data_IF_760645766898
#
_entry.id   IF_760645766898
#
_cell.length_a   1.000
_cell.length_b   1.000
_cell.length_c   1.000
_cell.angle_alpha   90.00
_cell.angle_beta   90.00
_cell.angle_gamma   90.00
#
_symmetry.space_group_name_H-M   'P 1'
#
loop_
_entity.id
_entity.type
_entity.pdbx_description
1 polymer ?
#
# COMPACT_ATOMS: atom_id res chain seq x y z
N UNK A 1 -58.19 57.32 -63.11
CA UNK A 1 -58.44 55.82 -63.69
C UNK A 1 -58.04 54.95 -62.53
N UNK A 2 -58.31 54.25 -62.06
CA UNK A 2 -57.97 53.28 -60.55
C UNK A 2 -56.78 52.27 -60.92
N UNK A 3 -55.66 52.50 -59.42
CA UNK A 3 -55.27 51.05 -59.33
C UNK A 3 -54.81 51.12 -57.81
N UNK A 4 -55.17 50.25 -57.07
CA UNK A 4 -54.44 50.35 -55.72
C UNK A 4 -53.15 48.35 -55.96
N UNK A 5 -52.88 48.59 -54.76
CA UNK A 5 -51.69 47.68 -54.21
C UNK A 5 -50.29 48.01 -54.59
N UNK A 6 -49.48 47.60 -53.81
CA UNK A 6 -49.25 46.80 -52.79
C UNK A 6 -48.12 46.74 -51.39
N UNK A 7 -48.47 46.91 -49.67
CA UNK A 7 -46.73 47.01 -48.97
C UNK A 7 -45.87 45.91 -49.58
N UNK A 8 -44.94 46.32 -49.02
CA UNK A 8 -43.91 44.94 -48.79
C UNK A 8 -42.68 46.10 -47.94
N UNK A 9 -42.45 46.15 -46.81
CA UNK A 9 -41.50 46.28 -45.81
C UNK A 9 -40.88 44.77 -45.60
N UNK A 10 -39.51 44.63 -46.02
CA UNK A 10 -38.12 43.98 -45.43
C UNK A 10 -37.48 45.04 -44.86
N UNK A 11 -37.14 44.48 -43.38
CA UNK A 11 -36.37 44.68 -42.71
C UNK A 11 -35.53 43.90 -42.50
N UNK A 12 -33.96 44.07 -42.88
CA UNK A 12 -32.96 42.83 -42.91
C UNK A 12 -32.10 43.34 -41.57
N UNK A 13 -32.38 42.07 -40.41
CA UNK A 13 -31.65 42.25 -39.03
C UNK A 13 -30.91 41.33 -39.34
N UNK A 14 -29.55 42.33 -39.01
CA UNK A 14 -28.22 41.83 -38.95
C UNK A 14 -28.45 40.53 -37.74
N UNK A 15 -28.21 39.49 -37.72
CA UNK A 15 -28.41 38.75 -36.54
C UNK A 15 -26.65 38.35 -36.05
N UNK A 16 -26.31 38.64 -34.86
CA UNK A 16 -25.07 38.53 -34.30
C UNK A 16 -25.58 36.56 -33.61
N UNK A 17 -24.41 36.24 -34.61
CA UNK A 17 -24.33 34.82 -34.11
C UNK A 17 -23.23 34.61 -33.04
N UNK A 18 -23.69 34.91 -32.07
CA UNK A 18 -22.93 34.45 -30.27
C UNK A 18 -23.19 32.79 -30.26
N UNK A 19 -22.20 32.11 -31.00
CA UNK A 19 -22.18 30.50 -30.34
C UNK A 19 -21.79 30.75 -29.23
N UNK A 20 -22.42 30.00 -28.26
CA UNK A 20 -22.28 29.46 -27.00
C UNK A 20 -21.47 28.55 -26.67
N UNK A 21 -20.07 28.81 -26.45
CA UNK A 21 -19.00 28.20 -25.41
C UNK A 21 -19.15 27.74 -24.69
N UNK A 22 -20.54 26.46 -24.99
CA UNK A 22 -20.81 25.46 -23.77
C UNK A 22 -19.11 24.59 -23.21
N UNK A 23 -18.70 25.15 -21.85
CA UNK A 23 -17.83 24.40 -21.51
C UNK A 23 -18.19 23.22 -20.48
N UNK A 24 -17.56 22.36 -21.35
CA UNK A 24 -17.88 21.12 -20.68
C UNK A 24 -17.10 21.47 -19.61
N UNK A 25 -17.25 21.58 -18.42
CA UNK A 25 -16.98 21.26 -17.13
C UNK A 25 -17.06 19.89 -17.13
N UNK A 26 -15.71 19.09 -17.33
CA UNK A 26 -15.09 17.73 -16.95
C UNK A 26 -15.58 17.94 -15.55
N UNK A 27 -16.86 17.54 -14.88
CA UNK A 27 -16.55 17.28 -13.31
C UNK A 27 -15.67 15.84 -13.34
N UNK A 28 -14.33 15.88 -12.69
CA UNK A 28 -13.65 14.93 -12.57
C UNK A 28 -14.67 13.72 -11.32
N UNK A 29 -15.11 12.70 -12.11
CA UNK A 29 -16.03 11.42 -11.12
C UNK A 29 -14.97 11.31 -9.82
N UNK A 30 -15.80 11.22 -8.50
CA UNK A 30 -14.97 10.91 -7.55
C UNK A 30 -14.70 9.48 -7.91
N UNK A 31 -13.69 8.97 -8.57
CA UNK A 31 -13.27 7.16 -8.29
C UNK A 31 -12.94 6.86 -6.80
N UNK A 32 -13.90 6.30 -5.74
CA UNK A 32 -13.42 6.20 -4.54
C UNK A 32 -12.86 5.02 -4.43
N UNK A 33 -11.26 5.06 -4.26
CA UNK A 33 -9.98 4.62 -3.88
C UNK A 33 -10.34 4.40 -2.05
N UNK A 34 -9.50 2.93 -2.26
CA UNK A 34 -9.50 2.94 -0.92
C UNK A 34 -8.29 1.75 -0.09
N UNK A 35 -7.49 2.66 0.99
CA UNK A 35 -6.45 1.67 1.48
C UNK A 35 -5.53 2.32 2.05
N UNK A 36 -4.84 1.81 2.83
CA UNK A 36 -4.13 2.43 4.08
C UNK A 36 -2.44 1.54 4.49
N UNK A 37 -1.85 2.24 5.15
CA UNK A 37 -0.40 1.67 5.90
C UNK A 37 -0.62 0.73 6.59
N UNK A 38 -0.69 -0.53 6.52
CA UNK A 38 -0.86 -1.52 7.93
C UNK A 38 0.49 -1.94 8.67
N UNK A 39 1.44 -1.76 8.12
CA UNK A 39 2.99 -2.01 8.85
C UNK A 39 4.16 -1.10 8.07
N UNK A 40 4.84 -0.11 9.29
CA UNK A 40 4.38 -0.17 10.66
C UNK A 40 3.06 0.46 10.39
N UNK A 41 2.20 -0.11 11.94
CA UNK A 41 0.70 0.70 11.87
C UNK A 41 0.77 1.96 11.95
N UNK A 42 -0.01 2.69 10.69
CA UNK A 42 -0.54 3.71 11.12
C UNK A 42 -1.76 4.54 12.06
N UNK A 43 -1.69 5.86 12.16
CA UNK A 43 -2.47 6.06 12.92
C UNK A 43 -3.83 5.20 12.84
N UNK A 44 -4.44 5.68 11.94
CA UNK A 44 -5.65 4.55 11.29
C UNK A 44 -6.00 3.10 11.63
N UNK A 45 -4.78 2.48 11.22
CA UNK A 45 -4.44 1.02 11.95
C UNK A 45 -4.61 0.91 13.03
N UNK A 46 -3.76 1.94 13.95
CA UNK A 46 -4.38 1.76 15.24
C UNK A 46 -5.32 1.66 15.93
N UNK A 47 -6.49 2.63 14.96
CA UNK A 47 -7.84 3.03 15.69
C UNK A 47 -8.39 1.51 15.58
N UNK A 48 -8.24 1.25 14.16
CA UNK A 48 -9.03 0.28 13.80
C UNK A 48 -8.64 -0.97 14.50
N UNK A 49 -7.16 -1.60 15.11
CA UNK A 49 -6.91 -2.63 16.04
C UNK A 49 -6.76 -2.30 17.53
N UNK A 50 -7.73 -0.99 17.60
CA UNK A 50 -7.94 -0.53 19.22
C UNK A 50 -6.60 -0.18 19.94
N UNK A 51 -5.62 -0.27 19.33
CA UNK A 51 -4.18 -0.14 20.05
C UNK A 51 -4.33 1.63 20.97
N UNK A 52 -5.17 2.38 19.96
CA UNK A 52 -5.43 4.10 20.42
C UNK A 52 -7.10 4.01 20.48
N UNK A 53 -7.62 4.56 21.45
CA UNK A 53 -8.92 4.81 21.23
C UNK A 53 -9.09 5.72 20.32
N UNK A 54 -10.21 5.50 19.59
CA UNK A 54 -10.60 6.69 18.36
C UNK A 54 -12.17 6.24 17.70
N UNK A 55 -12.51 7.91 17.34
CA UNK A 55 -14.10 7.83 16.84
C UNK A 55 -14.08 7.04 15.40
N UNK A 56 -14.80 7.38 14.15
CA UNK A 56 -15.48 6.95 13.03
C UNK A 56 -14.38 5.72 12.75
N UNK A 57 -13.19 6.75 12.58
CA UNK A 57 -12.01 5.91 11.61
C UNK A 57 -11.78 4.54 11.48
N UNK A 58 -11.67 4.29 13.28
CA UNK A 58 -11.83 2.56 13.22
C UNK A 58 -12.46 1.47 12.96
N UNK A 59 -13.48 2.28 11.74
CA UNK A 59 -14.38 0.99 11.15
C UNK A 59 -13.96 1.25 9.90
N UNK A 60 -13.36 2.29 9.54
CA UNK A 60 -13.12 2.48 8.43
C UNK A 60 -11.87 3.13 7.76
N UNK A 61 -10.29 2.50 7.97
CA UNK A 61 -9.13 3.20 7.96
C UNK A 61 -8.54 3.55 6.48
N UNK A 62 -9.30 2.57 5.78
CA UNK A 62 -9.30 2.75 4.55
C UNK A 62 -9.95 3.95 3.64
N UNK A 63 -10.43 4.85 4.53
CA UNK A 63 -11.36 6.46 4.06
C UNK A 63 -10.55 7.89 3.91
N UNK A 64 -9.47 7.91 4.53
CA UNK A 64 -8.71 8.91 4.62
C UNK A 64 -8.25 9.24 3.12
N UNK A 65 -9.13 10.20 2.29
CA UNK A 65 -9.16 10.62 1.03
C UNK A 65 -9.42 11.82 0.84
N UNK A 66 -8.85 12.72 0.36
CA UNK A 66 -8.51 14.24 0.52
C UNK A 66 -7.80 15.00 -0.72
N UNK A 67 -8.45 16.36 -0.60
CA UNK A 67 -7.33 16.50 -1.90
C UNK A 67 -5.67 16.93 -1.96
N UNK A 68 -5.32 16.27 -3.32
CA UNK A 68 -3.51 15.95 -3.43
C UNK A 68 -3.27 17.50 -2.92
N UNK A 69 -2.04 17.28 -2.02
CA UNK A 69 -1.00 18.15 -1.98
C UNK A 69 -0.83 18.80 -0.21
N UNK A 70 -2.17 18.01 0.49
CA UNK A 70 -2.11 18.25 1.70
C UNK A 70 -1.06 17.88 2.45
N UNK A 71 -0.72 17.83 3.83
CA UNK A 71 0.47 17.66 4.50
C UNK A 71 -0.32 16.72 6.09
N UNK A 72 -1.51 17.39 5.96
CA UNK A 72 -2.39 16.72 7.40
C UNK A 72 -2.32 14.91 7.40
N UNK A 73 -2.81 14.54 8.57
CA UNK A 73 -2.77 12.82 8.24
C UNK A 73 -4.37 12.77 8.52
N UNK A 74 -5.28 13.61 8.54
CA UNK A 74 -6.80 13.14 8.24
C UNK A 74 -7.06 13.65 7.05
N UNK A 75 -5.88 14.12 5.85
CA UNK A 75 -6.65 14.36 4.70
C UNK A 75 -7.46 15.30 4.33
N UNK A 76 -7.40 16.37 5.58
CA UNK A 76 -8.39 17.55 5.84
C UNK A 76 -9.99 17.01 6.24
N UNK A 77 -10.44 15.94 6.55
CA UNK A 77 -11.49 15.62 7.05
C UNK A 77 -11.49 16.09 8.41
N UNK A 78 -12.52 16.44 9.12
CA UNK A 78 -13.05 17.01 10.87
C UNK A 78 -12.99 16.25 11.66
N UNK A 79 -13.98 14.91 10.75
CA UNK A 79 -14.46 13.56 11.80
C UNK A 79 -13.08 12.67 11.66
N UNK A 80 -11.96 13.22 11.06
CA UNK A 80 -11.13 12.25 11.58
C UNK A 80 -9.62 13.08 12.27
N UNK A 81 -10.12 14.04 12.84
CA UNK A 81 -9.07 15.07 13.11
C UNK A 81 -8.17 14.82 14.31
N UNK A 82 -9.00 13.57 14.95
CA UNK A 82 -8.17 12.84 16.16
C UNK A 82 -6.85 12.04 14.94
N UNK A 83 -6.80 11.68 13.98
CA UNK A 83 -5.21 11.60 13.33
C UNK A 83 -4.15 12.67 13.27
N UNK A 84 -4.73 14.38 13.12
CA UNK A 84 -3.77 15.21 13.89
C UNK A 84 -3.01 15.32 14.52
N UNK A 85 -4.14 15.02 15.78
CA UNK A 85 -3.65 15.35 17.52
C UNK A 85 -2.41 14.40 17.45
N UNK A 86 -0.99 15.39 17.64
CA UNK A 86 0.23 14.34 18.04
C UNK A 86 0.16 13.80 19.25
N UNK A 87 -1.09 14.23 20.34
CA UNK A 87 -1.00 13.96 21.45
C UNK A 87 -1.65 12.93 21.96
N UNK A 88 -2.56 12.22 21.13
CA UNK A 88 -3.23 11.50 21.07
C UNK A 88 -2.86 10.15 22.00
N UNK A 89 -1.31 9.66 22.02
CA UNK A 89 -0.90 8.50 22.68
C UNK A 89 -0.86 7.70 21.56
N UNK A 90 -0.33 7.95 20.42
CA UNK A 90 -0.13 6.71 19.00
C UNK A 90 1.30 6.18 19.66
N UNK A 91 1.14 5.18 19.20
CA UNK A 91 2.32 4.29 19.66
C UNK A 91 3.02 3.92 18.39
N UNK A 92 4.21 3.94 18.51
CA UNK A 92 5.97 3.96 18.24
C UNK A 92 6.25 2.98 17.23
N UNK A 93 6.73 2.58 16.33
CA UNK A 93 7.53 1.28 16.14
C UNK A 93 9.12 1.67 15.77
N UNK A 94 9.46 0.98 16.60
CA UNK A 94 11.31 1.07 16.71
C UNK A 94 11.68 0.74 14.96
N UNK A 95 12.31 1.36 13.95
CA UNK A 95 12.42 1.01 12.85
C UNK A 95 14.16 1.32 12.62
N UNK A 96 14.82 0.43 11.38
CA UNK A 96 16.22 0.46 11.17
C UNK A 96 15.88 1.98 10.03
N UNK A 97 17.58 2.62 9.95
CA UNK A 97 17.72 3.00 8.64
C UNK A 97 16.81 3.18 7.48
N UNK A 98 16.56 1.95 7.53
CA UNK A 98 15.42 1.33 6.21
C UNK A 98 14.36 0.36 6.70
N UNK A 99 12.93 0.88 6.16
CA UNK A 99 11.96 0.56 6.65
C UNK A 99 11.00 -0.01 5.55
N UNK A 100 10.75 -1.16 5.87
CA UNK A 100 9.70 -1.47 4.57
C UNK A 100 7.81 -1.20 4.98
N UNK A 101 7.28 -0.23 4.39
CA UNK A 101 5.79 0.13 4.33
C UNK A 101 5.01 -0.41 3.57
N UNK A 102 4.14 -1.51 4.22
CA UNK A 102 2.83 -2.53 3.62
C UNK A 102 2.14 -1.64 3.75
N UNK A 103 1.25 -1.79 2.48
CA UNK A 103 0.20 -1.36 2.17
C UNK A 103 -0.89 -2.29 2.16
N UNK A 104 -2.40 -1.63 2.37
CA UNK A 104 -3.88 -2.67 1.78
C UNK A 104 -4.38 -2.07 1.31
N UNK A 105 -5.34 -1.89 0.55
CA UNK A 105 -5.74 -1.19 -0.85
C UNK A 105 -6.96 -2.18 -0.75
N UNK A 106 -8.16 -1.93 -0.17
CA UNK A 106 -9.75 -2.44 -0.36
C UNK A 106 -10.27 -2.23 -1.31
N UNK A 107 -10.00 -0.95 -2.66
CA UNK A 107 -10.53 -0.61 -3.32
C UNK A 107 -9.47 -0.16 -4.19
N UNK A 108 -8.97 -0.41 -5.52
CA UNK A 108 -7.51 -0.18 -6.19
C UNK A 108 -8.03 0.30 -7.23
N UNK A 109 -7.31 1.92 -7.23
CA UNK A 109 -6.91 2.74 -8.34
C UNK A 109 -5.63 3.05 -9.28
N UNK A 110 -6.06 3.70 -10.49
CA UNK A 110 -5.04 3.84 -11.04
C UNK A 110 -4.28 4.92 -10.57
N UNK A 111 -2.78 4.91 -10.22
CA UNK A 111 -2.22 5.08 -9.50
C UNK A 111 -0.84 6.53 -9.91
N UNK A 112 -1.08 7.66 -9.98
CA UNK A 112 -0.01 8.60 -10.40
C UNK A 112 1.47 8.20 -9.83
N UNK A 113 1.90 7.89 -8.25
CA UNK A 113 2.56 7.63 -7.29
C UNK A 113 2.36 7.45 -5.91
N UNK A 114 3.38 7.05 -5.33
CA UNK A 114 3.29 7.41 -4.01
C UNK A 114 4.65 7.95 -3.74
N UNK A 115 4.38 8.99 -1.89
CA UNK A 115 5.29 9.54 -1.65
C UNK A 115 5.47 9.70 -0.30
N UNK A 116 6.64 9.63 0.43
CA UNK A 116 6.65 9.58 1.66
C UNK A 116 7.24 10.82 2.31
N UNK A 117 6.75 11.12 3.51
CA UNK A 117 7.44 12.59 3.67
C UNK A 117 7.81 12.17 5.30
N UNK A 118 8.81 13.22 5.71
CA UNK A 118 8.65 13.42 6.89
C UNK A 118 8.80 15.00 7.32
N UNK A 119 7.32 15.56 8.20
CA UNK A 119 7.36 16.68 7.87
C UNK A 119 6.70 17.77 6.55
N UNK A 120 7.80 18.64 6.01
CA UNK A 120 7.50 18.64 4.19
C UNK A 120 8.54 18.07 3.45
N UNK A 121 9.54 17.88 3.83
CA UNK A 121 10.61 16.79 3.30
C UNK A 121 10.22 15.13 2.91
N UNK A 122 10.05 15.61 1.16
CA UNK A 122 10.31 14.11 0.27
C UNK A 122 11.50 13.50 1.01
N UNK A 123 10.97 11.66 1.33
CA UNK A 123 11.95 11.27 1.68
C UNK A 123 12.13 10.12 0.45
N UNK A 124 10.84 9.61 0.16
CA UNK A 124 10.45 8.47 -0.89
C UNK A 124 10.00 8.52 -1.55
N UNK A 125 9.65 8.20 -3.50
CA UNK A 125 8.88 9.01 -4.10
C UNK A 125 8.69 7.08 -5.14
N UNK A 126 7.57 6.33 -5.19
CA UNK A 126 7.50 5.55 -5.95
C UNK A 126 6.58 5.40 -7.14
N UNK A 127 6.62 5.38 -8.56
CA UNK A 127 5.59 5.58 -9.59
C UNK A 127 4.83 4.49 -9.55
N UNK A 128 3.54 5.07 -10.07
CA UNK A 128 2.41 3.97 -9.67
C UNK A 128 2.08 3.82 -11.44
N UNK A 129 2.75 4.49 -12.68
CA UNK A 129 2.86 4.46 -13.83
C UNK A 129 1.16 4.63 -14.31
N UNK A 130 0.11 5.48 -13.53
CA UNK A 130 -0.67 5.37 -14.29
C UNK A 130 -1.58 3.65 -14.36
N UNK A 131 -1.11 3.02 -13.56
CA UNK A 131 -1.26 1.24 -13.70
C UNK A 131 -2.34 1.32 -12.24
N UNK A 132 -3.25 0.14 -12.48
CA UNK A 132 -3.83 -0.56 -10.84
C UNK A 132 -2.90 -1.49 -10.36
N UNK A 133 -2.87 -0.80 -9.09
CA UNK A 133 -1.74 -1.69 -8.51
C UNK A 133 -2.15 -3.42 -7.86
N UNK A 134 -1.42 -3.95 -6.97
CA UNK A 134 -1.64 -4.75 -6.20
C UNK A 134 -2.47 -4.60 -4.76
N UNK A 135 -3.15 -5.43 -4.60
CA UNK A 135 -4.13 -5.25 -3.66
C UNK A 135 -2.91 -5.17 -2.14
N UNK A 136 -2.04 -5.85 -1.80
CA UNK A 136 -1.37 -5.50 -0.64
C UNK A 136 0.43 -5.94 -1.41
N UNK A 137 1.04 -4.85 -1.08
CA UNK A 137 2.31 -4.16 -1.31
C UNK A 137 3.52 -4.00 -0.16
N UNK A 138 4.34 -3.89 -0.23
CA UNK A 138 5.16 -2.66 0.46
C UNK A 138 6.19 -1.98 -0.53
N UNK A 139 7.19 -0.82 0.08
CA UNK A 139 7.72 0.11 -0.33
C UNK A 139 8.94 -0.11 0.84
N UNK A 140 9.97 -0.12 0.03
CA UNK A 140 11.39 0.04 1.65
C UNK A 140 11.92 1.77 1.05
N UNK A 141 11.44 2.03 2.10
CA UNK A 141 12.23 3.61 2.49
C UNK A 141 13.41 3.39 3.25
N UNK A 142 14.42 3.95 2.32
CA UNK A 142 15.29 4.72 3.38
C UNK A 142 15.36 6.16 4.14
N UNK A 143 15.34 6.42 5.30
CA UNK A 143 15.41 7.73 6.02
C UNK A 143 16.57 8.56 5.83
N UNK A 144 17.55 8.34 5.12
CA UNK A 144 18.69 8.81 4.77
C UNK A 144 19.42 9.58 6.58
N UNK A 145 19.65 10.36 6.86
CA UNK A 145 20.24 11.14 8.16
C UNK A 145 19.06 10.98 9.15
N UNK A 146 17.89 11.18 9.46
CA UNK A 146 16.51 10.98 10.08
C UNK A 146 16.84 9.93 11.13
N UNK A 147 16.76 10.64 12.30
CA UNK A 147 17.28 9.54 13.85
C UNK A 147 15.97 9.66 14.38
N UNK A 148 15.73 8.99 15.44
CA UNK A 148 14.80 9.48 16.45
C UNK A 148 12.87 9.48 16.22
N UNK A 149 12.53 10.01 17.01
CA UNK A 149 11.20 9.67 16.84
C UNK A 149 10.87 10.99 15.68
N UNK A 150 10.47 10.31 14.38
CA UNK A 150 9.62 11.09 13.69
C UNK A 150 8.30 10.46 13.47
N UNK A 151 7.64 11.36 12.64
CA UNK A 151 6.09 11.30 11.95
C UNK A 151 6.21 11.27 10.04
N UNK A 152 6.18 9.77 9.90
CA UNK A 152 5.98 9.66 8.07
C UNK A 152 4.53 9.98 7.63
N UNK A 153 4.43 10.97 7.04
CA UNK A 153 3.50 10.72 6.19
C UNK A 153 3.59 10.10 4.92
N UNK A 154 2.85 8.89 4.66
CA UNK A 154 2.50 8.04 3.23
C UNK A 154 1.29 8.78 2.59
N UNK A 155 1.46 9.05 1.55
CA UNK A 155 0.22 9.51 0.52
C UNK A 155 0.17 8.88 -0.94
N UNK A 156 -0.45 8.34 -1.04
CA UNK A 156 -0.80 7.58 -1.99
C UNK A 156 -2.19 8.30 -3.31
N UNK A 157 -1.42 8.94 -4.25
CA UNK A 157 -1.73 9.55 -5.54
C UNK A 157 -2.72 8.96 -6.35
N UNK A 158 -4.06 8.71 -6.49
CA UNK A 158 -4.65 8.17 -7.44
C UNK A 158 -4.53 8.85 -8.98
N UNK A 159 -4.50 8.39 -10.00
CA UNK A 159 -3.55 9.01 -11.12
C UNK A 159 -5.11 9.53 -11.75
N UNK A 160 -6.28 9.25 -11.73
CA UNK A 160 -7.79 9.55 -12.42
C UNK A 160 -8.48 10.58 -11.98
N UNK A 161 -7.90 10.70 -10.48
CA UNK A 161 -9.04 11.92 -9.32
C UNK A 161 -8.15 12.87 -9.23
N UNK A 162 -8.77 13.89 -8.77
CA UNK A 162 -7.83 14.86 -7.48
C UNK A 162 -7.34 15.11 -6.42
N UNK A 163 -7.81 13.38 -5.82
CA UNK A 163 -8.01 12.99 -4.35
C UNK A 163 -6.42 12.02 -4.54
N UNK A 164 -5.77 12.14 -2.66
CA UNK A 164 -4.92 11.33 -2.67
C UNK A 164 -5.40 10.02 -0.90
N UNK A 165 -4.61 9.62 -0.64
CA UNK A 165 -4.89 9.00 0.68
C UNK A 165 -3.46 9.22 1.60
N UNK A 166 -4.17 9.73 2.75
CA UNK A 166 -2.82 10.02 3.70
C UNK A 166 -3.05 9.09 5.08
N UNK A 167 -1.95 8.35 4.94
CA UNK A 167 -1.15 7.58 6.10
C UNK A 167 -0.35 8.08 6.95
N UNK A 168 -0.55 8.61 8.00
CA UNK A 168 0.82 9.19 9.41
C UNK A 168 0.91 7.53 9.94
N UNK A 169 2.19 7.39 10.06
CA UNK A 169 3.02 6.64 10.71
C UNK A 169 3.73 6.84 11.56
N UNK A 170 3.89 6.68 13.28
CA UNK A 170 4.85 7.44 14.23
C UNK A 170 6.15 5.98 14.36
N UNK A 171 7.40 6.82 13.90
CA UNK A 171 8.36 5.29 14.01
C UNK A 171 9.46 6.40 14.54
N UNK A 172 10.20 5.46 15.50
CA UNK A 172 11.84 5.97 16.42
C UNK A 172 12.63 5.11 15.49
N UNK A 173 13.24 6.08 14.70
CA UNK A 173 14.19 5.53 13.72
C UNK A 173 15.90 5.16 14.59
N UNK A 174 16.41 4.19 14.44
CA UNK A 174 17.54 3.51 15.14
C UNK A 174 17.33 3.23 16.32
N UNK A 175 15.97 3.05 16.85
CA UNK A 175 15.54 2.48 18.23
C UNK A 175 16.88 1.16 18.56
N UNK A 176 16.75 0.89 19.35
CA UNK A 176 16.89 -0.75 20.10
C UNK A 176 16.07 -1.21 20.30
N UNK A 177 15.28 -1.90 19.47
CA UNK A 177 14.10 -2.70 19.76
C UNK A 177 13.40 -2.94 17.93
N UNK A 178 13.93 -2.64 16.91
CA UNK A 178 13.55 -3.01 15.59
C UNK A 178 13.66 -4.53 15.18
N UNK A 179 13.95 -5.68 15.79
CA UNK A 179 13.85 -6.87 15.33
C UNK A 179 12.78 -7.48 15.17
N UNK A 180 11.82 -7.11 16.11
CA UNK A 180 10.49 -7.98 16.06
C UNK A 180 9.22 -7.05 15.11
N UNK A 181 9.40 -6.17 14.60
CA UNK A 181 8.63 -5.33 13.43
C UNK A 181 9.29 -5.91 12.09
N UNK A 182 10.80 -5.91 11.77
CA UNK A 182 11.20 -6.37 10.27
C UNK A 182 10.94 -7.87 10.15
N UNK A 183 10.71 -8.48 10.19
CA UNK A 183 10.23 -10.19 9.81
C UNK A 183 8.56 -9.90 9.56
N UNK A 184 7.39 -9.41 9.91
CA UNK A 184 6.20 -9.45 9.08
C UNK A 184 6.31 -8.67 8.07
N UNK A 185 7.06 -7.25 7.94
CA UNK A 185 6.94 -6.21 6.84
C UNK A 185 7.65 -6.70 5.94
N UNK A 186 9.47 -7.58 6.19
CA UNK A 186 10.27 -7.85 5.69
C UNK A 186 9.67 -8.91 4.22
N UNK A 187 9.14 -10.09 4.62
CA UNK A 187 8.68 -11.34 3.94
C UNK A 187 7.78 -10.67 2.92
N UNK A 188 6.68 -9.71 3.62
CA UNK A 188 5.89 -9.01 2.24
C UNK A 188 6.09 -7.85 1.41
N UNK A 189 7.27 -7.25 1.90
CA UNK A 189 7.52 -6.02 0.73
C UNK A 189 8.37 -6.70 -0.05
N UNK A 190 9.16 -7.62 0.06
CA UNK A 190 10.57 -8.22 -0.70
C UNK A 190 10.17 -8.91 -1.55
N UNK A 191 9.07 -9.56 -1.76
CA UNK A 191 8.58 -10.11 -2.98
C UNK A 191 8.00 -9.17 -4.03
N UNK A 192 7.33 -7.98 -3.65
CA UNK A 192 6.52 -7.15 -4.74
C UNK A 192 7.42 -6.21 -5.28
N UNK A 193 8.39 -5.44 -4.58
CA UNK A 193 9.13 -4.08 -4.59
C UNK A 193 10.74 -5.16 -6.15
N UNK A 194 10.98 -6.69 -5.85
CA UNK A 194 12.24 -7.09 -6.50
C UNK A 194 11.39 -7.15 -7.95
N UNK A 195 10.49 -7.21 -8.66
CA UNK A 195 10.15 -7.74 -9.92
C UNK A 195 10.23 -6.58 -10.71
N UNK A 196 10.38 -5.30 -10.14
CA UNK A 196 10.53 -4.02 -11.37
C UNK A 196 11.11 -3.46 -11.53
N UNK A 197 12.35 -3.78 -10.94
CA UNK A 197 13.17 -3.01 -10.30
C UNK A 197 14.56 -3.99 -11.44
N UNK A 198 14.68 -5.10 -11.31
CA UNK A 198 15.43 -6.12 -11.76
C UNK A 198 15.88 -6.29 -13.23
N UNK A 199 14.68 -5.73 -13.97
CA UNK A 199 15.17 -6.24 -15.46
C UNK A 199 16.22 -5.44 -16.14
N UNK A 200 16.70 -4.64 -15.27
CA UNK A 200 17.72 -3.47 -16.24
C UNK A 200 19.31 -3.94 -15.51
N UNK A 201 18.94 -4.94 -14.19
CA UNK A 201 20.85 -4.57 -13.36
C UNK A 201 21.31 -6.26 -13.19
N UNK A 202 20.35 -7.30 -14.31
CA UNK A 202 20.59 -8.97 -13.63
C UNK A 202 21.35 -9.62 -15.00
N UNK A 203 22.49 -9.35 -15.35
CA UNK A 203 23.14 -9.92 -16.22
C UNK A 203 24.47 -9.69 -15.95
N UNK A 204 25.08 -9.01 -14.33
CA UNK A 204 26.34 -9.19 -14.07
C UNK A 204 27.24 -9.77 -12.39
N UNK A 205 25.79 -10.46 -11.79
CA UNK A 205 26.34 -10.55 -10.19
C UNK A 205 25.92 -12.16 -9.85
N UNK A 206 25.64 -13.23 -10.70
CA UNK A 206 24.96 -14.08 -10.60
C UNK A 206 25.60 -15.54 -10.32
N UNK A 207 27.38 -15.21 -10.04
CA UNK A 207 28.00 -16.11 -10.21
C UNK A 207 29.43 -16.64 -8.99
N UNK A 208 29.03 -16.28 -8.14
CA UNK A 208 30.19 -16.26 -6.91
C UNK A 208 29.49 -16.66 -5.32
N UNK A 209 28.17 -16.36 -5.03
CA UNK A 209 27.52 -17.12 -3.74
C UNK A 209 27.07 -18.24 -2.73
N UNK A 210 27.49 -19.34 -3.92
CA UNK A 210 26.62 -20.20 -3.73
C UNK A 210 27.17 -21.54 -3.38
N UNK A 211 27.93 -21.44 -2.41
CA UNK A 211 28.85 -22.14 -1.73
C UNK A 211 29.58 -21.92 -0.66
N UNK A 212 29.43 -22.16 0.85
CA UNK A 212 29.90 -21.92 2.12
C UNK A 212 29.06 -21.51 3.25
N UNK A 213 28.11 -22.52 4.21
CA UNK A 213 28.09 -22.16 4.95
C UNK A 213 26.76 -23.15 5.40
N UNK A 214 26.86 -24.36 5.96
CA UNK A 214 26.05 -24.96 6.44
C UNK A 214 26.48 -25.08 8.52
N UNK A 215 25.44 -25.06 9.11
CA UNK A 215 25.05 -25.79 10.22
C UNK A 215 25.69 -25.31 11.77
N UNK A 216 25.09 -24.70 12.93
CA UNK A 216 25.62 -24.89 14.54
C UNK A 216 24.01 -24.68 14.97
N UNK A 217 22.95 -25.30 15.22
CA UNK A 217 22.61 -25.96 16.45
C UNK A 217 22.14 -25.22 17.44
N UNK A 218 20.79 -25.96 17.90
CA UNK A 218 19.93 -27.17 17.85
C UNK A 218 18.70 -26.86 18.78
N UNK A 219 18.84 -28.87 18.63
CA UNK A 219 17.01 -29.77 19.47
C UNK A 219 15.48 -29.65 18.55
N UNK A 220 14.98 -30.40 18.05
CA UNK A 220 14.21 -30.62 17.53
C UNK A 220 14.39 -30.51 15.83
N UNK A 221 14.89 -31.25 15.47
CA UNK A 221 15.26 -31.60 13.90
C UNK A 221 14.14 -32.24 13.19
N UNK A 222 13.29 -31.52 12.72
CA UNK A 222 12.45 -31.88 11.36
C UNK A 222 13.59 -32.76 10.02
N UNK A 223 12.66 -33.93 10.14
CA UNK A 223 13.80 -34.43 8.83
C UNK A 223 13.20 -34.41 7.52
N UNK A 224 12.54 -33.86 7.25
CA UNK A 224 11.65 -33.10 6.22
C UNK A 224 11.97 -32.55 5.64
N UNK A 225 12.37 -32.13 3.85
CA UNK A 225 13.05 -31.23 3.59
C UNK A 225 12.01 -29.21 3.85
N UNK A 226 13.06 -28.83 4.13
CA UNK A 226 11.91 -27.49 4.62
C UNK A 226 11.04 -27.02 3.42
N UNK A 227 9.77 -26.16 3.61
CA UNK A 227 8.96 -25.80 2.84
C UNK A 227 9.54 -24.57 2.14
N UNK A 228 9.52 -24.77 0.65
CA UNK A 228 9.30 -23.57 -0.51
C UNK A 228 8.75 -22.90 -1.24
N UNK A 229 8.50 -21.59 -0.91
CA UNK A 229 7.55 -21.15 -1.88
C UNK A 229 7.03 -21.06 -3.51
N UNK A 230 8.88 -21.41 -3.75
CA UNK A 230 8.63 -21.26 -5.22
C UNK A 230 8.61 -23.19 -5.65
N UNK A 231 8.61 -23.88 -5.10
CA UNK A 231 8.08 -25.71 -4.99
C UNK A 231 6.85 -25.63 -5.00
N UNK A 232 6.37 -26.47 -6.36
CA UNK A 232 4.82 -27.12 -6.05
C UNK A 232 4.45 -28.42 -5.41
N UNK A 233 4.34 -28.41 -5.18
CA UNK A 233 4.12 -29.74 -3.50
C UNK A 233 2.48 -30.15 -4.25
N UNK A 234 2.74 -31.76 -4.38
CA UNK A 234 2.03 -32.75 -5.13
C UNK A 234 1.49 -33.33 -3.40
N UNK A 235 0.21 -33.81 -3.67
CA UNK A 235 -0.73 -34.22 -2.49
C UNK A 235 0.12 -35.68 -2.20
N UNK A 236 0.09 -35.21 -0.33
CA UNK A 236 1.09 -36.63 0.07
C UNK A 236 2.24 -36.06 0.71
N UNK A 237 3.17 -34.74 -0.63
CA UNK A 237 4.38 -34.82 -0.01
C UNK A 237 5.00 -33.87 1.58
N UNK A 238 5.62 -34.28 2.14
CA UNK A 238 6.17 -33.98 3.53
C UNK A 238 6.74 -32.62 3.35
N UNK A 239 6.99 -31.34 4.15
CA UNK A 239 7.62 -30.51 4.41
C UNK A 239 7.31 -30.49 5.74
N UNK A 240 9.34 -29.62 6.27
CA UNK A 240 9.15 -29.02 7.24
C UNK A 240 8.93 -27.37 7.85
N UNK A 241 7.90 -26.77 8.04
CA UNK A 241 7.93 -25.53 8.45
C UNK A 241 7.55 -25.37 10.32
N UNK A 242 8.30 -23.97 10.70
CA UNK A 242 7.82 -23.50 12.25
C UNK A 242 7.75 -24.88 12.81
N UNK A 243 8.54 -25.44 12.99
CA UNK A 243 9.03 -26.50 14.18
C UNK A 243 7.99 -27.71 14.10
N UNK A 244 6.91 -27.54 12.89
CA UNK A 244 6.11 -29.07 12.37
C UNK A 244 6.02 -29.46 11.43
N UNK A 245 6.02 -30.79 11.27
CA UNK A 245 6.12 -31.77 9.64
C UNK A 245 4.80 -31.19 9.17
N UNK A 246 4.59 -31.08 7.92
CA UNK A 246 3.55 -30.64 6.85
C UNK A 246 3.41 -31.57 5.82
N UNK A 247 2.06 -32.12 5.37
CA UNK A 247 1.85 -32.75 4.54
C UNK A 247 0.90 -32.19 3.56
N UNK A 248 1.22 -31.99 1.66
CA UNK A 248 0.37 -31.66 1.02
C UNK A 248 -0.90 -32.28 0.74
N UNK A 249 -2.24 -31.78 1.37
CA UNK A 249 -3.41 -32.32 1.06
C UNK A 249 -4.16 -32.92 -0.28
N UNK A 250 -3.24 -31.64 -1.60
CA UNK A 250 -3.52 -31.69 -3.27
C UNK A 250 -2.33 -30.93 -3.29
N UNK A 251 -2.54 -30.49 -4.49
CA UNK A 251 -1.48 -29.59 -5.26
C UNK A 251 -1.53 -28.32 -4.53
N UNK A 252 -0.34 -27.40 -4.88
CA UNK A 252 0.01 -25.98 -3.96
C UNK A 252 0.72 -25.65 -4.26
N UNK A 253 1.16 -24.60 -4.36
CA UNK A 253 2.73 -23.73 -4.22
C UNK A 253 2.45 -22.27 -3.81
N UNK A 254 3.14 -21.78 -2.98
CA UNK A 254 3.34 -20.33 -2.51
C UNK A 254 2.42 -20.50 -1.56
N UNK A 255 1.33 -21.54 -0.92
CA UNK A 255 0.72 -21.84 0.29
C UNK A 255 1.31 -21.78 1.66
N UNK A 256 1.75 -21.18 2.38
CA UNK A 256 2.53 -21.53 3.60
C UNK A 256 1.58 -22.64 4.62
N UNK A 257 2.20 -23.93 5.02
CA UNK A 257 2.11 -24.19 6.12
C UNK A 257 1.01 -23.44 7.50
N UNK A 258 0.32 -24.18 7.74
CA UNK A 258 -0.03 -23.34 9.40
C UNK A 258 -1.01 -22.08 8.93
N UNK A 259 -1.48 -21.43 8.18
CA UNK A 259 -1.86 -20.06 7.71
C UNK A 259 -3.56 -20.36 7.28
N UNK A 260 -3.86 -21.42 7.86
CA UNK A 260 -5.37 -21.33 7.19
C UNK A 260 -6.35 -22.61 8.06
N UNK A 261 -5.78 -23.10 9.24
CA UNK A 261 -6.14 -23.87 9.53
C UNK A 261 -6.83 -25.15 9.32
N UNK A 262 -7.11 -26.19 9.65
CA UNK A 262 -7.92 -27.44 9.24
C UNK A 262 -8.89 -27.03 7.97
N UNK A 263 -8.85 -26.39 7.10
CA UNK A 263 -9.15 -25.75 6.34
C UNK A 263 -8.32 -25.41 4.96
N UNK A 264 -7.25 -25.45 5.69
CA UNK A 264 -6.10 -25.38 4.47
C UNK A 264 -5.88 -26.59 4.00
N UNK A 265 -4.48 -25.92 2.71
CA UNK A 265 -3.57 -27.43 1.90
C UNK A 265 -2.42 -27.93 2.41
N UNK A 266 -2.34 -27.53 3.84
CA UNK A 266 -1.47 -28.62 4.73
C UNK A 266 -2.07 -29.45 5.53
N UNK A 267 -1.64 -30.45 6.05
CA UNK A 267 -2.25 -30.83 6.80
C UNK A 267 -0.72 -30.83 7.94
N UNK A 268 -1.26 -30.80 9.67
CA UNK A 268 -0.18 -30.75 10.55
C UNK A 268 0.05 -32.15 11.02
N UNK A 269 1.17 -32.94 10.90
CA UNK A 269 1.61 -34.42 11.39
C UNK A 269 2.23 -33.97 12.41
N UNK A 270 2.09 -32.80 13.40
CA UNK A 270 2.97 -32.71 14.46
C UNK A 270 4.30 -31.76 14.81
N UNK A 271 4.55 -31.68 15.88
CA UNK A 271 6.09 -30.56 16.12
C UNK A 271 6.98 -31.52 15.57
N UNK A 272 7.84 -31.12 15.63
CA UNK A 272 9.36 -31.77 15.00
C UNK A 272 10.64 -30.34 15.52
#
# INVERSE_FOLDING_TARGET
>A
MKAIKTKRTVTVAVGALIAPLLGLTVSAGSASAHGWVTDPASRQAQCANNVVSCGQIKYEPQSVEGPKGLFSCSGGHSEYAELDDNNKGWAVTNVSSTQSFSWHLTARHSTSNWQYYIGTTLIAQFPGNNAQPPADFSHSVNFGSFTGRQKVLAVWNVADTANAFYSCIDVNIGGTGGTTGGTTGGTTGGTTGGTTGGTTGGTTGGTTGGTTGGSTGGTGSCTAAAWNTATVYNGGETVSYGNHNWRAKWWTQGEQPGTTGQWGVWDDLGAC
#
